data_IF_263603454506
#
_entry.id   IF_263603454506
#
_cell.length_a   1.000
_cell.length_b   1.000
_cell.length_c   1.000
_cell.angle_alpha   90.00
_cell.angle_beta   90.00
_cell.angle_gamma   90.00
#
_symmetry.space_group_name_H-M   'P 1'
#
loop_
_entity.id
_entity.type
_entity.pdbx_description
1 polymer ?
#
# COMPACT_ATOMS: atom_id res chain seq x y z
N UNK A 1 -23.99 6.20 -14.15
CA UNK A 1 -23.95 4.53 -13.36
C UNK A 1 -25.31 4.26 -13.82
N UNK A 2 -25.50 3.79 -15.20
CA UNK A 2 -27.28 3.08 -15.48
C UNK A 2 -26.62 1.86 -15.81
N UNK A 3 -27.66 0.88 -15.40
CA UNK A 3 -27.60 -0.61 -15.95
C UNK A 3 -27.27 -1.12 -17.38
N UNK A 4 -26.50 -1.75 -17.75
CA UNK A 4 -25.93 -1.94 -18.94
C UNK A 4 -27.22 -3.46 -19.52
N UNK A 5 -26.95 -3.30 -20.88
CA UNK A 5 -27.96 -4.53 -21.70
C UNK A 5 -27.27 -5.89 -21.92
N UNK A 6 -27.27 -7.09 -21.26
CA UNK A 6 -26.82 -8.06 -20.87
C UNK A 6 -25.85 -8.61 -22.39
N UNK A 7 -26.88 -8.84 -23.11
CA UNK A 7 -25.72 -9.00 -24.77
C UNK A 7 -24.54 -8.17 -25.34
N UNK A 8 -24.94 -7.05 -25.34
CA UNK A 8 -24.17 -5.88 -25.78
C UNK A 8 -22.88 -5.88 -24.73
N UNK A 9 -22.81 -5.89 -23.54
CA UNK A 9 -21.75 -5.67 -22.20
C UNK A 9 -20.85 -7.19 -22.26
N UNK A 10 -21.69 -8.16 -23.17
CA UNK A 10 -20.74 -9.22 -22.65
C UNK A 10 -19.98 -9.57 -23.90
N UNK A 11 -20.06 -8.56 -25.07
CA UNK A 11 -19.30 -9.00 -26.11
C UNK A 11 -17.65 -8.17 -26.01
N UNK A 12 -16.96 -9.30 -26.22
CA UNK A 12 -16.06 -8.69 -26.02
C UNK A 12 -15.18 -8.02 -26.63
N UNK A 13 -15.42 -8.09 -28.16
CA UNK A 13 -14.73 -6.86 -28.72
C UNK A 13 -15.59 -5.21 -28.57
N UNK A 14 -16.32 -5.21 -27.72
CA UNK A 14 -16.57 -4.12 -26.95
C UNK A 14 -15.81 -3.37 -26.08
N UNK A 15 -14.65 -3.88 -25.81
CA UNK A 15 -13.93 -3.47 -25.29
C UNK A 15 -12.15 -3.69 -25.34
N UNK A 16 -11.46 -2.78 -25.37
CA UNK A 16 -9.68 -2.93 -25.50
C UNK A 16 -8.83 -2.47 -24.41
N UNK A 17 -7.77 -2.62 -24.30
CA UNK A 17 -6.89 -1.96 -23.20
C UNK A 17 -5.73 -2.02 -24.02
N UNK A 18 -4.66 -0.28 -24.04
CA UNK A 18 -3.81 -0.34 -24.80
C UNK A 18 -2.58 -1.19 -24.26
N UNK A 19 -1.51 -0.79 -24.97
CA UNK A 19 -0.20 -1.28 -24.40
C UNK A 19 0.08 -2.75 -24.32
N UNK A 20 -0.83 -3.09 -25.88
CA UNK A 20 -0.43 -4.77 -26.27
C UNK A 20 -1.75 -5.15 -25.43
N UNK A 21 -2.16 -5.14 -24.17
CA UNK A 21 -3.11 -5.76 -23.31
C UNK A 21 -4.08 -6.62 -23.99
N UNK A 22 -4.62 -5.49 -25.35
CA UNK A 22 -6.07 -6.18 -26.39
C UNK A 22 -7.27 -6.06 -25.67
N UNK A 23 -7.69 -7.39 -26.32
CA UNK A 23 -9.22 -7.41 -25.86
C UNK A 23 -9.59 -8.37 -24.56
N UNK A 24 -10.51 -8.55 -23.99
CA UNK A 24 -10.70 -9.50 -22.61
C UNK A 24 -11.16 -10.89 -23.24
N UNK A 25 -10.47 -12.02 -22.53
CA UNK A 25 -10.71 -12.98 -22.64
C UNK A 25 -12.07 -13.29 -22.15
N UNK A 26 -12.70 -12.22 -21.01
CA UNK A 26 -14.24 -12.61 -20.48
C UNK A 26 -14.85 -11.28 -20.29
N UNK A 27 -15.82 -11.25 -20.24
CA UNK A 27 -16.96 -10.22 -20.35
C UNK A 27 -18.12 -10.29 -19.91
N UNK A 28 -18.24 -10.18 -18.10
CA UNK A 28 -19.82 -10.60 -17.91
C UNK A 28 -20.42 -9.50 -17.00
N UNK A 29 -21.40 -9.50 -17.37
CA UNK A 29 -21.61 -8.56 -15.87
C UNK A 29 -22.58 -8.87 -15.05
N UNK A 30 -22.34 -8.14 -13.94
CA UNK A 30 -22.36 -8.26 -12.54
C UNK A 30 -23.34 -8.57 -12.22
N UNK A 31 -23.92 -9.36 -11.51
CA UNK A 31 -25.72 -9.78 -11.12
C UNK A 31 -26.09 -9.10 -9.97
N UNK A 32 -25.18 -8.65 -9.42
CA UNK A 32 -25.95 -7.88 -7.90
C UNK A 32 -25.82 -6.53 -8.23
N UNK A 33 -24.89 -6.04 -9.02
CA UNK A 33 -24.51 -4.63 -9.92
C UNK A 33 -24.93 -4.22 -11.53
N UNK A 34 -25.84 -4.26 -11.99
CA UNK A 34 -26.03 -4.77 -13.55
C UNK A 34 -25.62 -3.36 -14.21
N UNK A 35 -25.09 -2.41 -13.55
CA UNK A 35 -24.00 -1.00 -14.01
C UNK A 35 -22.36 -1.52 -14.37
N UNK A 36 -22.27 -2.84 -13.78
CA UNK A 36 -20.58 -3.07 -13.40
C UNK A 36 -20.77 -4.47 -14.59
N UNK A 37 -19.25 -4.46 -14.96
CA UNK A 37 -18.63 -5.27 -15.90
C UNK A 37 -17.39 -6.07 -15.45
N UNK A 38 -17.51 -7.10 -15.27
CA UNK A 38 -16.13 -7.96 -14.88
C UNK A 38 -15.44 -8.14 -16.33
N UNK A 39 -14.01 -7.86 -16.61
CA UNK A 39 -13.07 -7.98 -17.47
C UNK A 39 -12.15 -9.14 -17.24
N UNK A 40 -11.96 -9.60 -18.00
CA UNK A 40 -10.39 -10.51 -17.57
C UNK A 40 -9.72 -10.14 -18.71
N UNK A 41 -8.57 -10.49 -18.91
CA UNK A 41 -7.15 -10.69 -19.74
C UNK A 41 -6.60 -11.37 -19.79
N UNK A 42 -6.41 -11.71 -20.62
CA UNK A 42 -4.86 -12.98 -21.37
C UNK A 42 -3.58 -13.17 -20.34
N UNK A 43 -2.89 -11.15 -20.45
CA UNK A 43 -2.10 -10.76 -19.95
C UNK A 43 -1.97 -10.30 -18.76
N UNK A 44 -0.97 -10.10 -17.85
CA UNK A 44 -0.35 -9.08 -16.94
C UNK A 44 -0.66 -7.68 -17.61
N UNK A 45 -1.43 -6.80 -16.43
CA UNK A 45 -1.40 -5.60 -16.82
C UNK A 45 0.22 -4.73 -16.19
N UNK A 46 1.10 -4.51 -17.42
CA UNK A 46 2.34 -3.84 -17.07
C UNK A 46 2.00 -2.70 -16.13
N UNK A 47 2.66 -2.75 -15.04
CA UNK A 47 2.70 -1.48 -13.78
C UNK A 47 3.66 -0.49 -14.06
N UNK A 48 2.99 -0.01 -13.21
CA UNK A 48 3.29 1.83 -13.19
C UNK A 48 2.99 2.50 -14.85
N UNK A 49 2.55 2.39 -15.53
CA UNK A 49 2.30 3.02 -16.84
C UNK A 49 0.86 3.28 -16.65
N UNK A 50 0.65 4.29 -17.93
CA UNK A 50 -1.01 5.01 -17.66
C UNK A 50 -1.58 3.59 -18.45
N UNK A 51 -2.46 3.13 -18.53
CA UNK A 51 -3.48 2.20 -19.37
C UNK A 51 -4.37 2.98 -20.06
N UNK A 52 -4.89 2.57 -20.84
CA UNK A 52 -6.63 3.52 -21.45
C UNK A 52 -7.30 2.03 -21.95
N UNK A 53 -8.50 1.95 -21.01
CA UNK A 53 -9.67 1.19 -21.44
C UNK A 53 -10.86 1.75 -22.57
N UNK A 54 -10.69 1.44 -23.48
CA UNK A 54 -11.74 1.62 -24.79
C UNK A 54 -12.64 0.87 -24.24
N UNK A 55 -14.40 1.80 -24.90
CA UNK A 55 -15.19 0.86 -24.37
C UNK A 55 -16.31 1.27 -25.88
N UNK A 56 -17.13 0.66 -26.55
CA UNK A 56 -17.52 0.18 -27.68
C UNK A 56 -18.97 0.13 -27.89
N UNK A 57 -19.96 0.35 -28.29
CA UNK A 57 -21.22 -0.48 -28.58
C UNK A 57 -22.00 -1.01 -27.58
N UNK A 58 -21.45 -0.55 -26.32
CA UNK A 58 -22.51 -1.64 -25.14
C UNK A 58 -23.50 -0.11 -25.29
N UNK A 59 -24.58 -0.92 -24.77
CA UNK A 59 -26.07 -0.07 -24.86
C UNK A 59 -26.40 -0.05 -23.31
N UNK A 60 -27.33 0.97 -22.97
CA UNK A 60 -27.78 0.63 -21.58
C UNK A 60 -29.17 -0.37 -22.04
N UNK A 61 -30.36 -0.21 -20.46
CA UNK A 61 -31.49 -1.00 -21.15
C UNK A 61 -32.31 -0.15 -21.97
N UNK A 62 -32.47 1.46 -22.41
CA UNK A 62 -33.42 1.66 -23.17
C UNK A 62 -32.22 1.86 -24.72
N UNK A 63 -31.42 1.18 -25.09
CA UNK A 63 -30.69 1.19 -26.50
C UNK A 63 -29.98 1.88 -27.07
N UNK A 64 -29.59 3.30 -25.42
CA UNK A 64 -28.39 4.17 -26.01
C UNK A 64 -27.27 3.79 -25.90
N UNK A 65 -26.30 4.01 -26.69
CA UNK A 65 -25.08 3.47 -27.17
C UNK A 65 -24.19 4.12 -26.44
N UNK A 66 -23.23 3.54 -25.47
CA UNK A 66 -21.51 4.06 -25.45
C UNK A 66 -20.82 3.99 -26.95
N UNK A 67 -20.11 5.32 -27.37
CA UNK A 67 -19.44 5.16 -28.84
C UNK A 67 -18.30 5.94 -28.30
N UNK A 68 -16.99 5.22 -28.39
CA UNK A 68 -15.67 5.96 -28.29
C UNK A 68 -15.56 6.50 -26.55
N UNK A 69 -16.38 5.44 -25.83
CA UNK A 69 -16.09 5.44 -24.24
C UNK A 69 -14.64 5.43 -23.87
N UNK A 70 -13.40 6.10 -23.44
CA UNK A 70 -12.60 5.67 -22.82
C UNK A 70 -12.18 6.48 -21.72
N UNK A 71 -11.36 5.39 -20.19
CA UNK A 71 -11.22 5.47 -19.31
C UNK A 71 -9.81 5.47 -18.82
N UNK A 72 -8.90 6.26 -18.29
CA UNK A 72 -7.35 5.93 -18.10
C UNK A 72 -6.72 5.24 -16.88
N UNK A 73 -6.46 4.43 -16.42
CA UNK A 73 -5.89 3.81 -15.18
C UNK A 73 -4.47 3.52 -15.31
N UNK A 74 -3.89 3.16 -14.01
CA UNK A 74 -3.36 2.75 -13.68
C UNK A 74 -3.09 1.08 -12.51
N UNK A 75 -2.25 0.39 -12.79
CA UNK A 75 -2.12 -0.94 -12.14
C UNK A 75 -0.81 -0.56 -11.95
N UNK A 76 -1.14 -0.17 -10.31
CA UNK A 76 0.48 -0.31 -9.83
C UNK A 76 0.84 -1.58 -8.88
N UNK A 77 2.06 -1.89 -9.41
CA UNK A 77 3.11 -3.05 -8.01
C UNK A 77 4.23 -2.66 -7.60
N UNK A 78 4.06 -2.46 -6.03
CA UNK A 78 5.34 -2.06 -5.40
C UNK A 78 6.35 -2.94 -5.84
N UNK A 79 7.27 -2.55 -5.62
CA UNK A 79 8.47 -2.52 -6.37
C UNK A 79 9.11 -2.36 -4.93
N UNK A 80 10.70 -2.58 -4.71
CA UNK A 80 11.21 -2.69 -3.62
C UNK A 80 11.90 -0.91 -3.40
N UNK A 81 11.41 -0.91 -2.22
CA UNK A 81 12.00 0.55 -1.73
C UNK A 81 10.90 1.36 -1.88
N UNK A 82 9.56 1.27 -2.53
CA UNK A 82 8.44 2.37 -3.10
C UNK A 82 7.68 2.76 -1.88
N UNK A 83 8.03 2.20 -0.93
CA UNK A 83 7.57 2.23 0.83
C UNK A 83 8.74 2.10 1.16
N UNK A 84 8.88 2.50 2.46
CA UNK A 84 10.44 2.27 3.50
C UNK A 84 9.93 2.42 4.49
N UNK A 85 10.12 1.71 5.62
CA UNK A 85 10.04 1.97 7.33
C UNK A 85 11.12 2.89 7.70
N UNK A 86 10.83 4.34 8.16
CA UNK A 86 11.39 5.61 7.92
C UNK A 86 11.54 6.02 8.98
N UNK A 87 10.60 5.69 10.14
CA UNK A 87 11.28 5.79 11.44
C UNK A 87 10.24 4.77 12.40
N UNK A 88 11.32 4.82 13.72
CA UNK A 88 10.35 3.60 14.79
C UNK A 88 10.93 3.97 15.77
N UNK A 89 9.63 3.55 16.55
CA UNK A 89 9.77 3.73 18.18
C UNK A 89 9.96 2.46 18.92
N UNK A 90 11.19 1.72 19.31
CA UNK A 90 10.94 0.19 19.45
C UNK A 90 10.87 0.10 21.09
N UNK A 91 11.46 1.54 21.52
CA UNK A 91 11.48 1.82 23.07
C UNK A 91 10.54 2.44 23.63
N UNK A 92 9.65 3.03 23.97
CA UNK A 92 8.99 3.91 24.35
C UNK A 92 8.85 4.66 25.95
N UNK A 93 9.51 3.23 26.46
CA UNK A 93 10.37 3.76 28.19
C UNK A 93 11.28 3.93 28.62
N UNK A 94 11.81 4.82 29.18
CA UNK A 94 10.78 6.11 29.82
C UNK A 94 10.49 7.34 28.80
N UNK A 95 9.15 7.62 29.16
CA UNK A 95 8.33 8.54 28.84
C UNK A 95 9.56 9.47 28.68
N UNK A 96 9.29 10.37 27.28
CA UNK A 96 10.21 11.77 27.00
C UNK A 96 9.74 12.55 26.53
N UNK A 97 9.24 12.70 25.15
CA UNK A 97 8.33 13.37 24.32
C UNK A 97 6.72 12.89 23.78
N UNK A 98 7.03 11.84 23.27
CA UNK A 98 5.97 11.01 22.57
C UNK A 98 5.63 9.71 23.39
N UNK A 99 3.95 9.56 23.32
CA UNK A 99 3.08 8.49 24.16
C UNK A 99 4.29 6.79 24.11
N UNK A 100 3.71 6.09 25.19
CA UNK A 100 4.12 5.12 25.41
C UNK A 100 3.38 4.11 24.30
N UNK A 101 4.10 3.73 23.27
CA UNK A 101 3.66 3.16 22.28
C UNK A 101 4.77 2.54 21.24
N UNK A 102 4.64 1.30 20.94
CA UNK A 102 5.60 1.17 20.15
C UNK A 102 4.94 1.13 18.72
N UNK A 103 5.87 1.59 17.63
CA UNK A 103 5.42 2.02 16.33
C UNK A 103 6.25 1.76 15.53
N UNK A 104 6.15 2.13 13.81
CA UNK A 104 6.65 2.27 12.98
C UNK A 104 5.57 3.57 12.02
N UNK A 105 6.74 4.06 11.62
CA UNK A 105 6.14 5.04 10.33
C UNK A 105 6.65 4.50 8.64
N UNK A 106 5.65 4.68 7.79
CA UNK A 106 5.76 4.25 6.31
C UNK A 106 6.37 5.55 5.94
N UNK A 107 7.00 5.92 4.73
CA UNK A 107 7.22 6.90 3.80
C UNK A 107 6.64 6.35 2.52
N UNK A 108 6.37 6.74 1.85
CA UNK A 108 5.96 6.51 -0.29
C UNK A 108 7.12 7.30 -0.81
N UNK A 109 8.17 6.42 -0.99
CA UNK A 109 9.68 7.10 -2.12
C UNK A 109 9.01 7.04 -3.33
N UNK A 110 7.69 6.67 -4.04
CA UNK A 110 7.63 6.49 -4.97
C UNK A 110 6.97 7.73 -5.74
N UNK A 111 6.85 7.71 -6.99
CA UNK A 111 5.96 8.94 -7.61
C UNK A 111 4.51 8.61 -7.55
N UNK A 112 3.99 7.38 -6.84
CA UNK A 112 2.62 7.02 -7.24
C UNK A 112 1.99 6.70 -5.72
N UNK A 113 0.66 7.35 -5.80
CA UNK A 113 -0.45 6.89 -4.75
C UNK A 113 -0.20 5.48 -4.77
N UNK A 114 0.44 5.16 -3.50
CA UNK A 114 0.13 3.34 -2.99
C UNK A 114 -1.14 3.13 -2.41
N UNK A 115 -2.03 2.14 -2.39
CA UNK A 115 -2.86 1.44 -1.18
C UNK A 115 -2.16 0.56 -0.69
N UNK A 116 -1.93 0.73 0.67
CA UNK A 116 -1.71 0.06 1.92
C UNK A 116 -2.67 -0.92 2.21
N UNK A 117 -3.88 -1.17 1.60
CA UNK A 117 -4.79 -2.16 1.88
C UNK A 117 -3.89 -3.85 1.46
N UNK A 118 -4.04 -4.67 2.45
CA UNK A 118 -3.76 -5.94 3.11
C UNK A 118 -1.84 -5.81 2.86
N UNK A 119 -1.08 -4.70 3.02
CA UNK A 119 0.04 -4.85 4.05
C UNK A 119 0.23 -5.71 4.68
N UNK A 120 1.56 -5.65 5.16
CA UNK A 120 1.20 -6.47 6.65
C UNK A 120 3.50 -6.10 7.01
N UNK A 121 3.38 -6.06 7.95
CA UNK A 121 4.34 -5.62 8.97
C UNK A 121 5.11 -7.18 9.95
N UNK A 122 6.22 -7.27 9.56
CA UNK A 122 7.12 -8.79 9.79
C UNK A 122 8.11 -8.50 10.84
N UNK A 123 8.25 -9.42 11.34
CA UNK A 123 9.51 -10.22 11.82
C UNK A 123 10.05 -11.58 11.83
N UNK A 124 10.95 -11.82 12.49
CA UNK A 124 11.03 -13.71 12.19
C UNK A 124 10.18 -14.01 12.98
N UNK A 125 9.31 -13.48 14.18
CA UNK A 125 8.74 -13.89 14.92
C UNK A 125 6.91 -14.35 14.27
N UNK A 126 6.91 -13.63 13.09
CA UNK A 126 5.77 -13.61 12.28
C UNK A 126 5.41 -12.22 12.08
N UNK A 127 3.94 -11.89 11.08
CA UNK A 127 3.74 -10.60 10.37
C UNK A 127 2.42 -10.74 11.66
N UNK A 128 2.23 -9.00 11.15
CA UNK A 128 0.88 -8.16 11.38
C UNK A 128 -0.27 -8.96 10.61
N UNK A 129 -1.52 -8.88 10.97
CA UNK A 129 -2.88 -8.56 10.49
C UNK A 129 -2.75 -7.73 8.98
N UNK A 130 -3.79 -7.68 8.26
CA UNK A 130 -3.78 -6.66 7.08
C UNK A 130 -3.85 -5.25 7.76
N UNK A 131 -2.56 -4.56 6.69
CA UNK A 131 -3.41 -3.12 6.85
C UNK A 131 -4.79 -2.83 6.17
N UNK A 132 -5.31 -1.03 6.74
CA UNK A 132 -6.87 -0.79 6.32
C UNK A 132 -6.44 -0.43 4.87
N UNK A 133 -7.42 -0.15 3.85
CA UNK A 133 -7.43 0.92 2.93
C UNK A 133 -6.74 1.85 3.17
N UNK A 134 -5.96 2.57 2.97
CA UNK A 134 -5.41 3.97 2.95
C UNK A 134 -4.37 3.97 1.94
N UNK A 135 -4.27 5.45 1.03
CA UNK A 135 -4.05 5.72 -0.04
C UNK A 135 -2.13 6.13 0.51
N UNK A 136 -1.52 6.18 1.03
CA UNK A 136 -0.20 6.34 0.85
C UNK A 136 0.03 7.57 -0.17
N UNK A 137 -0.02 8.65 -0.35
CA UNK A 137 0.48 9.81 -1.40
C UNK A 137 1.89 9.45 -1.82
N UNK A 138 2.91 10.37 -2.91
CA UNK A 138 4.19 10.22 -3.29
C UNK A 138 4.19 11.43 -1.66
N UNK A 139 5.37 10.66 -1.35
CA UNK A 139 6.24 11.68 -0.30
C UNK A 139 5.45 11.73 1.17
N UNK A 140 4.44 11.24 1.39
CA UNK A 140 3.88 11.34 2.31
C UNK A 140 4.08 9.63 3.51
N UNK A 141 3.84 10.20 4.67
CA UNK A 141 4.33 9.53 5.82
C UNK A 141 3.05 8.91 6.50
N UNK A 142 3.04 7.63 7.21
CA UNK A 142 1.76 7.85 7.99
C UNK A 142 2.37 6.69 8.83
N UNK A 143 1.93 6.61 10.35
CA UNK A 143 2.56 6.28 11.06
C UNK A 143 1.50 4.46 11.25
N UNK A 144 1.63 3.46 11.90
CA UNK A 144 1.18 2.35 11.65
C UNK A 144 1.82 1.74 13.55
N UNK A 145 0.62 1.28 13.61
CA UNK A 145 1.02 1.16 15.08
C UNK A 145 -0.11 -0.44 15.55
N UNK A 146 -0.19 -0.37 17.08
CA UNK A 146 -1.60 -1.41 17.06
C UNK A 146 -2.85 -0.63 17.69
N UNK A 147 -3.94 -1.27 17.55
CA UNK A 147 -4.97 -0.41 17.61
C UNK A 147 -5.49 0.64 18.88
N UNK A 148 -4.90 -0.05 20.01
CA UNK A 148 -4.55 0.75 21.32
C UNK A 148 -4.13 1.66 21.20
N UNK A 149 -3.23 2.07 20.69
CA UNK A 149 -2.15 2.94 20.47
C UNK A 149 -2.72 4.62 19.47
N UNK A 150 -3.63 3.98 18.84
CA UNK A 150 -4.28 5.08 17.52
C UNK A 150 -4.64 6.25 17.86
N UNK A 151 -5.09 6.45 19.30
CA UNK A 151 -5.50 7.52 19.94
C UNK A 151 -4.64 8.93 20.38
N UNK A 152 -3.15 8.02 21.32
CA UNK A 152 -2.27 8.63 21.84
C UNK A 152 -1.65 9.11 20.42
N UNK A 153 -1.07 8.53 19.21
CA UNK A 153 -0.07 9.03 18.16
C UNK A 153 -1.09 9.61 16.94
N UNK A 154 -2.35 9.71 17.05
CA UNK A 154 -2.64 10.71 16.09
C UNK A 154 -2.87 12.31 16.00
N UNK A 155 -2.53 12.84 17.15
CA UNK A 155 -2.08 14.01 17.46
C UNK A 155 -0.62 14.30 16.17
N UNK A 156 0.26 13.56 16.47
CA UNK A 156 1.55 13.25 15.38
C UNK A 156 1.60 13.36 14.22
N UNK A 157 0.28 12.58 13.36
CA UNK A 157 0.34 12.09 12.13
C UNK A 157 -0.62 11.69 11.69
N UNK A 158 -1.28 10.76 10.64
CA UNK A 158 -1.86 10.02 10.01
C UNK A 158 -1.53 8.79 10.57
N UNK A 159 -2.80 7.88 11.56
CA UNK A 159 -2.39 6.70 11.80
C UNK A 159 -3.37 5.56 11.14
N UNK A 160 -2.70 4.30 11.28
CA UNK A 160 -3.44 3.34 11.02
C UNK A 160 -3.00 2.29 11.71
N UNK A 161 -3.85 1.21 11.79
CA UNK A 161 -3.51 0.02 13.09
C UNK A 161 -3.45 -0.85 12.12
N UNK A 162 -2.93 -2.48 12.64
CA UNK A 162 -3.15 -3.54 12.45
C UNK A 162 -3.16 -4.61 13.64
N UNK A 163 -4.13 -5.81 13.24
CA UNK A 163 -3.70 -6.47 14.33
C UNK A 163 -2.71 -7.44 14.05
N UNK A 164 -2.44 -7.66 15.76
CA UNK A 164 -1.30 -7.93 16.10
C UNK A 164 0.19 -7.88 15.53
N UNK A 165 0.47 -6.41 15.91
CA UNK A 165 1.15 -5.63 15.33
C UNK A 165 2.63 -6.01 16.25
N UNK A 166 3.78 -6.30 15.46
CA UNK A 166 4.63 -7.07 16.01
C UNK A 166 5.11 -6.28 17.25
N UNK A 167 5.15 -6.85 18.20
CA UNK A 167 6.69 -6.31 19.25
C UNK A 167 7.46 -6.15 19.30
N UNK A 168 8.24 -4.64 18.78
CA UNK A 168 9.67 -4.64 18.89
C UNK A 168 10.61 -4.88 19.58
N UNK A 169 11.95 -5.58 19.23
CA UNK A 169 12.65 -5.32 20.24
C UNK A 169 13.43 -4.19 20.75
N UNK A 170 13.83 -3.99 21.98
CA UNK A 170 14.16 -2.81 22.37
C UNK A 170 15.79 -2.37 22.00
N UNK A 171 16.48 -4.04 21.75
CA UNK A 171 17.65 -3.84 21.74
C UNK A 171 18.08 -4.17 20.19
N UNK A 172 17.15 -4.08 19.73
CA UNK A 172 17.39 -4.69 17.91
C UNK A 172 16.12 -5.60 17.58
N UNK A 173 15.98 -5.60 16.05
CA UNK A 173 15.42 -6.99 15.41
C UNK A 173 15.15 -6.29 13.98
N UNK A 174 15.30 -7.60 13.34
CA UNK A 174 14.81 -7.44 11.89
C UNK A 174 13.11 -6.82 11.37
N UNK A 175 12.87 -6.03 11.30
CA UNK A 175 11.26 -5.54 10.82
C UNK A 175 11.87 -5.68 8.59
N UNK A 176 10.22 -6.28 8.62
CA UNK A 176 10.37 -5.94 6.66
C UNK A 176 9.04 -5.49 6.67
N UNK A 177 8.58 -5.11 5.10
CA UNK A 177 7.39 -4.71 5.11
C UNK A 177 6.82 -5.45 3.68
N UNK A 178 6.06 -6.03 3.62
CA UNK A 178 5.46 -7.31 2.82
C UNK A 178 3.88 -6.40 1.85
N UNK A 179 4.11 -6.56 0.52
CA UNK A 179 3.03 -6.12 -0.34
C UNK A 179 2.10 -7.44 -0.67
N UNK A 180 0.91 -6.99 -0.74
CA UNK A 180 -0.23 -7.83 -0.89
C UNK A 180 -0.01 -9.56 -1.81
N UNK A 181 0.90 -8.71 -2.60
CA UNK A 181 1.44 -10.35 -3.34
C UNK A 181 2.52 -10.67 -2.81
N UNK A 182 2.81 -10.67 -1.76
CA UNK A 182 4.19 -11.62 -1.01
C UNK A 182 5.53 -11.25 -1.02
N UNK A 183 5.66 -9.99 -1.96
CA UNK A 183 7.15 -9.26 -2.22
C UNK A 183 7.60 -8.33 -0.52
N UNK A 184 8.82 -8.30 -0.44
CA UNK A 184 9.56 -7.78 0.61
C UNK A 184 9.77 -6.49 -0.43
N UNK A 185 9.23 -5.49 0.40
CA UNK A 185 9.17 -4.25 0.12
C UNK A 185 10.36 -3.29 0.43
N UNK A 186 10.74 -3.58 2.00
CA UNK A 186 11.77 -2.70 2.53
C UNK A 186 11.72 -3.77 3.75
N UNK A 187 13.28 -3.99 4.11
CA UNK A 187 13.77 -4.42 5.23
C UNK A 187 14.82 -3.28 6.51
N UNK A 188 14.44 -2.97 7.96
CA UNK A 188 15.38 -2.55 8.61
C UNK A 188 15.97 -3.58 9.45
N UNK A 189 16.65 -4.10 9.76
CA UNK A 189 17.71 -4.59 10.73
C UNK A 189 18.56 -3.87 11.64
N UNK A 190 17.38 -2.81 12.77
CA UNK A 190 17.97 -1.83 13.72
C UNK A 190 18.52 -2.46 14.95
N UNK A 191 19.28 -1.81 15.48
CA UNK A 191 20.04 -2.43 17.10
C UNK A 191 19.66 -0.85 17.87
N UNK A 192 19.88 -0.92 18.96
CA UNK A 192 20.28 -0.07 20.09
C UNK A 192 21.46 1.16 20.09
N UNK A 193 22.67 0.22 19.41
CA UNK A 193 23.99 0.76 19.19
C UNK A 193 23.76 2.00 17.82
N UNK A 194 22.41 2.06 17.30
CA UNK A 194 22.33 2.94 16.06
C UNK A 194 22.08 4.53 16.48
N UNK A 195 21.33 4.42 17.59
CA UNK A 195 21.08 5.80 18.92
C UNK A 195 23.20 6.04 18.78
N UNK A 196 23.80 6.11 18.78
CA UNK A 196 25.06 6.34 19.39
C UNK A 196 25.32 6.86 20.19
N UNK A 197 24.09 7.19 21.06
CA UNK A 197 24.44 7.84 22.72
C UNK A 197 23.23 6.82 23.65
N UNK A 198 24.13 7.03 24.72
CA UNK A 198 23.81 5.67 26.05
C UNK A 198 22.35 6.25 26.45
N UNK A 199 22.09 7.67 26.89
CA UNK A 199 20.88 8.15 27.08
C UNK A 199 19.87 7.60 26.58
N UNK A 200 19.85 7.74 25.36
CA UNK A 200 18.99 7.33 24.23
C UNK A 200 18.45 5.74 23.74
N UNK A 201 19.57 5.01 24.29
CA UNK A 201 19.70 3.64 24.71
C UNK A 201 18.52 3.25 25.44
N UNK A 202 18.00 4.13 26.84
CA UNK A 202 17.87 3.88 27.52
C UNK A 202 15.97 3.95 27.58
N UNK A 203 15.69 4.06 26.17
CA UNK A 203 14.38 4.35 25.52
C UNK A 203 13.80 5.57 25.75
N UNK A 204 12.16 6.17 24.92
CA UNK A 204 11.70 7.23 24.78
C UNK A 204 12.19 7.94 23.71
N UNK A 205 12.91 7.63 22.91
CA UNK A 205 13.79 8.09 21.56
C UNK A 205 13.76 6.84 20.40
N UNK A 206 13.11 7.80 19.12
CA UNK A 206 13.10 6.93 17.88
C UNK A 206 14.33 6.97 17.38
N UNK A 207 14.65 6.07 16.17
CA UNK A 207 15.14 6.07 14.95
C UNK A 207 15.09 6.44 14.06
N UNK A 208 15.07 7.26 13.42
CA UNK A 208 14.80 7.74 11.81
C UNK A 208 15.86 7.81 10.90
N UNK A 209 15.00 7.43 9.52
CA UNK A 209 16.45 7.56 8.52
C UNK A 209 16.51 8.49 8.31
N UNK A 210 18.16 9.30 8.20
CA UNK A 210 18.35 10.56 7.88
C UNK A 210 18.45 10.44 6.03
N UNK A 211 18.78 9.67 5.10
CA UNK A 211 18.23 9.61 3.93
C UNK A 211 17.38 8.79 3.22
N UNK A 212 16.12 8.58 2.76
CA UNK A 212 15.42 8.14 2.88
C UNK A 212 16.08 7.83 0.72
N UNK A 213 16.16 8.28 0.27
CA UNK A 213 17.14 8.21 -0.57
C UNK A 213 18.02 6.88 -1.05
N UNK A 214 18.48 6.53 0.15
CA UNK A 214 19.34 5.48 0.62
C UNK A 214 19.33 4.58 1.49
N UNK A 215 18.00 3.80 1.39
CA UNK A 215 17.41 3.29 2.31
C UNK A 215 18.33 1.66 2.59
N UNK A 216 19.38 1.77 2.71
CA UNK A 216 20.13 0.36 2.30
C UNK A 216 21.24 0.74 3.77
N UNK A 217 21.75 1.94 3.60
CA UNK A 217 22.66 2.37 4.79
C UNK A 217 23.04 1.81 6.21
N UNK A 218 21.83 1.15 6.63
CA UNK A 218 21.32 0.42 8.15
C UNK A 218 22.52 1.86 8.34
N UNK A 219 23.45 1.45 9.73
CA UNK A 219 23.33 2.65 10.90
C UNK A 219 24.22 4.37 10.15
N UNK A 220 24.66 4.31 9.09
CA UNK A 220 24.90 5.34 8.71
C UNK A 220 23.96 6.13 8.03
N UNK A 221 22.51 6.00 8.10
CA UNK A 221 22.07 6.62 7.91
C UNK A 221 20.50 6.76 8.72
#
# INVERSE_FOLDING_TARGET
NEQVDIASSQVLANYSVSNGIGFPVSAIRDITNPAMVHLAFANDFPGRINLTVSINAVTDLSGNSINNGTSVFNYFTAIRHDVIIDELMADPTPIVSLPDAEWIELKNTSGFNINLQEWRVGKSTGESGPMPAYILKPDSLVIVCAGSSVTGLSAYGSVISVTSFPALGNTGDLLYLVSPQGNIIHTVNYTDAWYQNELKKDGGWTLEMIDTHNPCSGKSN
#
